data_IF_056976435128
#
_entry.id   IF_056976435128
#
_cell.length_a   1.000
_cell.length_b   1.000
_cell.length_c   1.000
_cell.angle_alpha   90.00
_cell.angle_beta   90.00
_cell.angle_gamma   90.00
#
_symmetry.space_group_name_H-M   'P 1'
#
loop_
_entity.id
_entity.type
_entity.pdbx_description
1 polymer ?
#
# COMPACT_ATOMS: atom_id res chain seq x y z
N UNK A 1 -70.95 38.66 36.97
CA UNK A 1 -70.28 39.54 35.55
C UNK A 1 -69.25 38.74 35.49
N UNK A 2 -68.60 38.30 34.87
CA UNK A 2 -66.95 37.99 34.44
C UNK A 2 -67.29 36.46 33.67
N UNK A 3 -67.26 36.42 32.67
CA UNK A 3 -67.30 35.50 31.47
C UNK A 3 -66.31 34.40 30.93
N UNK A 4 -66.56 33.01 31.36
CA UNK A 4 -65.47 32.21 30.79
C UNK A 4 -65.11 32.41 29.67
N UNK A 5 -63.89 32.81 28.93
CA UNK A 5 -63.91 32.33 27.32
C UNK A 5 -63.47 31.66 27.38
N UNK A 6 -64.00 30.68 26.34
CA UNK A 6 -63.17 29.41 25.69
C UNK A 6 -62.23 29.94 25.14
N UNK A 7 -60.31 29.21 25.54
CA UNK A 7 -59.43 29.24 25.09
C UNK A 7 -59.73 27.88 23.74
N UNK A 8 -59.69 27.95 22.53
CA UNK A 8 -60.00 27.06 21.33
C UNK A 8 -58.15 25.52 21.37
N UNK A 9 -58.63 25.14 21.52
CA UNK A 9 -57.20 23.78 21.66
C UNK A 9 -57.08 23.61 20.26
N UNK A 10 -56.50 24.18 19.77
CA UNK A 10 -55.81 24.01 18.34
C UNK A 10 -54.32 25.07 18.25
N UNK A 11 -53.16 24.73 17.94
CA UNK A 11 -51.99 24.77 17.51
C UNK A 11 -50.84 25.36 19.05
N UNK A 12 -50.17 24.56 19.02
CA UNK A 12 -48.84 24.57 20.09
C UNK A 12 -47.79 23.72 19.05
N UNK A 13 -46.93 24.00 17.97
CA UNK A 13 -45.88 23.82 18.26
C UNK A 13 -45.41 22.12 18.17
N UNK A 14 -45.43 21.28 17.08
CA UNK A 14 -44.01 21.28 16.48
C UNK A 14 -42.76 21.08 17.02
N UNK A 15 -42.67 20.13 18.16
CA UNK A 15 -41.15 19.35 18.22
C UNK A 15 -40.84 18.69 17.79
N UNK A 16 -40.18 19.21 16.63
CA UNK A 16 -38.74 18.80 16.03
C UNK A 16 -38.89 17.52 15.86
N UNK A 17 -39.09 17.22 14.77
CA UNK A 17 -38.87 15.99 14.07
C UNK A 17 -37.18 15.97 13.44
N UNK A 18 -36.40 15.23 14.01
CA UNK A 18 -35.06 14.34 13.29
C UNK A 18 -34.12 13.98 14.47
N UNK A 19 -34.66 13.12 15.31
CA UNK A 19 -33.90 12.40 16.04
C UNK A 19 -33.52 11.46 14.90
N UNK A 20 -31.90 11.14 14.46
CA UNK A 20 -32.19 9.72 13.92
C UNK A 20 -31.35 10.06 12.42
N UNK A 21 -31.19 10.70 11.93
CA UNK A 21 -30.17 11.07 11.04
C UNK A 21 -28.75 10.86 11.91
N UNK A 22 -28.31 9.70 11.68
CA UNK A 22 -27.01 9.29 12.46
C UNK A 22 -25.80 9.92 11.25
N UNK A 23 -25.56 11.06 11.85
CA UNK A 23 -24.24 11.80 10.97
C UNK A 23 -23.28 9.96 10.46
N UNK A 24 -22.98 9.54 9.21
CA UNK A 24 -22.22 8.63 8.89
C UNK A 24 -20.77 8.67 9.83
N UNK A 25 -20.46 7.92 10.44
CA UNK A 25 -19.32 7.90 11.26
C UNK A 25 -18.56 7.29 10.40
N UNK A 26 -18.03 7.62 9.07
CA UNK A 26 -16.98 6.85 7.56
C UNK A 26 -16.26 6.27 8.56
N UNK A 27 -16.38 5.29 8.76
CA UNK A 27 -15.31 4.44 9.68
C UNK A 27 -14.25 4.18 8.03
N UNK A 28 -13.43 5.06 7.80
CA UNK A 28 -12.62 5.25 7.17
C UNK A 28 -11.55 4.30 7.01
N UNK A 29 -11.27 3.21 6.41
CA UNK A 29 -10.66 2.31 6.21
C UNK A 29 -9.31 2.53 6.61
N UNK A 30 -8.07 2.06 7.31
CA UNK A 30 -6.71 2.90 7.13
C UNK A 30 -6.46 2.80 6.01
N UNK A 31 -5.67 3.83 5.58
CA UNK A 31 -4.88 4.69 4.34
C UNK A 31 -6.06 5.08 2.99
N UNK A 32 -7.27 4.80 3.19
CA UNK A 32 -8.10 5.16 2.29
C UNK A 32 -8.37 6.54 2.50
N UNK A 33 -8.02 7.67 3.18
CA UNK A 33 -8.31 8.86 2.93
C UNK A 33 -7.24 9.19 1.80
N UNK A 34 -6.05 9.03 1.89
CA UNK A 34 -4.47 9.09 1.51
C UNK A 34 -5.15 8.34 -0.10
N UNK A 35 -5.64 6.79 -0.26
CA UNK A 35 -5.97 6.57 -1.67
C UNK A 35 -6.78 7.40 -2.64
N UNK A 36 -7.52 8.00 -2.09
CA UNK A 36 -8.46 9.06 -2.39
C UNK A 36 -7.70 10.57 -3.12
N UNK A 37 -6.96 10.71 -1.58
CA UNK A 37 -5.86 11.67 -2.38
C UNK A 37 -5.31 11.44 -3.68
N UNK A 38 -4.91 10.49 -3.74
CA UNK A 38 -3.89 9.77 -4.66
C UNK A 38 -4.62 9.70 -6.15
N UNK A 39 -5.96 9.47 -5.90
CA UNK A 39 -6.96 9.44 -7.14
C UNK A 39 -7.14 10.65 -7.31
N UNK A 40 -7.23 11.39 -6.44
CA UNK A 40 -7.50 13.20 -7.42
C UNK A 40 -6.68 13.19 -8.36
N UNK A 41 -5.21 13.43 -7.68
CA UNK A 41 -3.98 13.92 -7.69
C UNK A 41 -3.74 13.25 -9.46
N UNK A 42 -4.16 11.89 -9.46
CA UNK A 42 -3.99 11.20 -10.60
C UNK A 42 -4.68 11.58 -12.04
N UNK A 43 -5.98 11.68 -11.40
CA UNK A 43 -6.72 12.44 -12.21
C UNK A 43 -6.60 14.30 -12.36
N UNK A 44 -5.64 14.74 -12.05
CA UNK A 44 -5.40 16.29 -12.21
C UNK A 44 -3.83 15.47 -13.09
N UNK A 45 -3.21 14.77 -12.68
CA UNK A 45 -1.62 14.40 -14.01
C UNK A 45 -2.35 13.82 -14.67
N UNK A 46 -3.17 13.33 -15.09
CA UNK A 46 -3.66 12.75 -16.27
C UNK A 46 -4.26 14.04 -17.24
N UNK A 47 -4.87 14.82 -16.71
CA UNK A 47 -5.54 15.84 -17.53
C UNK A 47 -3.99 16.98 -17.71
N UNK A 48 -3.53 16.82 -16.50
CA UNK A 48 -2.18 18.06 -17.41
C UNK A 48 -1.24 17.41 -18.56
N UNK A 49 -1.13 15.93 -18.32
CA UNK A 49 -0.50 15.76 -19.64
C UNK A 49 -1.49 15.28 -20.97
N UNK A 50 -2.55 15.25 -20.70
CA UNK A 50 -3.06 15.57 -22.01
C UNK A 50 -3.30 16.25 -22.64
N UNK A 51 -3.43 17.50 -21.92
CA UNK A 51 -2.64 18.99 -22.76
C UNK A 51 -2.00 19.16 -22.35
N UNK A 52 -0.46 18.24 -22.15
CA UNK A 52 0.74 18.58 -22.68
C UNK A 52 0.86 17.85 -23.83
N UNK A 53 -0.07 17.12 -24.19
CA UNK A 53 0.30 16.18 -25.36
C UNK A 53 -0.55 16.53 -26.55
N UNK A 54 -1.39 17.24 -26.33
CA UNK A 54 -2.31 18.44 -27.31
C UNK A 54 -1.43 19.64 -27.47
N UNK A 55 -1.18 20.52 -26.69
CA UNK A 55 -0.26 21.57 -26.60
C UNK A 55 1.04 21.63 -27.69
N UNK A 56 1.96 20.30 -27.49
CA UNK A 56 3.09 19.70 -28.36
C UNK A 56 2.49 19.43 -29.45
N UNK A 57 1.33 18.28 -29.75
CA UNK A 57 1.03 18.14 -31.54
C UNK A 57 0.75 19.86 -32.37
N UNK A 58 -0.04 20.91 -31.30
CA UNK A 58 0.27 22.14 -31.78
C UNK A 58 1.62 23.36 -32.11
N UNK A 59 3.09 22.24 -31.88
CA UNK A 59 3.75 23.36 -32.03
C UNK A 59 3.88 24.29 -30.59
N UNK A 60 3.24 24.28 -29.50
CA UNK A 60 3.22 25.20 -28.27
C UNK A 60 4.26 24.68 -27.35
N UNK A 61 5.37 24.55 -27.85
CA UNK A 61 6.71 23.77 -26.83
C UNK A 61 6.85 24.02 -25.61
N UNK A 62 6.78 25.84 -25.21
CA UNK A 62 6.81 26.15 -24.11
C UNK A 62 5.87 26.05 -23.09
N UNK A 63 3.88 25.89 -23.62
CA UNK A 63 3.17 25.58 -22.98
C UNK A 63 3.20 23.75 -22.81
N UNK A 64 3.15 23.19 -23.75
CA UNK A 64 3.44 21.99 -23.65
C UNK A 64 4.44 21.17 -22.40
N UNK A 65 5.53 22.14 -21.99
CA UNK A 65 6.85 22.19 -21.09
C UNK A 65 6.36 22.16 -19.65
N UNK A 66 5.34 23.09 -19.63
CA UNK A 66 4.92 24.01 -18.27
C UNK A 66 3.61 22.95 -17.77
N UNK A 67 3.08 22.33 -18.83
CA UNK A 67 2.09 21.43 -18.56
C UNK A 67 2.21 20.09 -18.20
N UNK A 68 3.83 19.49 -18.78
CA UNK A 68 4.15 18.29 -18.80
C UNK A 68 4.74 18.74 -17.11
N UNK A 69 5.72 19.87 -16.66
CA UNK A 69 5.92 19.69 -15.41
C UNK A 69 4.84 20.14 -14.16
N UNK A 70 3.99 20.48 -14.61
CA UNK A 70 2.35 20.20 -13.45
C UNK A 70 2.07 18.90 -13.57
N UNK A 71 2.20 18.42 -14.94
CA UNK A 71 1.73 16.87 -14.67
C UNK A 71 2.63 16.17 -13.81
N UNK A 72 3.64 16.03 -13.75
CA UNK A 72 5.28 15.21 -13.10
C UNK A 72 4.85 15.35 -11.45
N UNK A 73 4.02 16.82 -10.96
CA UNK A 73 4.21 17.87 -10.23
C UNK A 73 3.11 16.87 -9.08
N UNK A 74 1.83 16.60 -9.96
CA UNK A 74 0.59 15.96 -9.31
C UNK A 74 1.29 13.90 -10.01
N UNK A 75 2.38 13.91 -10.62
CA UNK A 75 3.20 12.79 -10.14
C UNK A 75 3.15 11.95 -8.71
N UNK A 76 4.30 13.05 -8.40
CA UNK A 76 4.81 13.15 -7.23
C UNK A 76 4.17 12.95 -6.17
N UNK A 77 2.85 13.49 -6.25
CA UNK A 77 1.56 13.35 -4.97
C UNK A 77 0.95 12.22 -5.08
N UNK A 78 0.79 11.71 -5.98
CA UNK A 78 0.50 10.46 -6.16
C UNK A 78 1.33 9.50 -5.65
N UNK A 79 2.40 9.53 -5.61
CA UNK A 79 3.81 8.27 -5.23
C UNK A 79 3.43 8.85 -3.38
N UNK A 80 3.92 10.35 -3.50
CA UNK A 80 3.56 10.38 -1.55
C UNK A 80 2.49 10.08 -0.74
N UNK A 81 1.25 10.23 -1.36
CA UNK A 81 -0.44 9.69 -1.13
C UNK A 81 -0.93 8.53 -0.99
N UNK A 82 -0.03 7.18 -2.27
CA UNK A 82 0.28 6.29 -2.10
C UNK A 82 0.91 5.82 -0.96
N UNK A 83 2.54 5.68 -1.01
CA UNK A 83 2.94 5.71 0.34
C UNK A 83 2.44 6.10 1.58
N UNK A 84 2.16 7.10 1.48
CA UNK A 84 1.33 7.13 3.19
C UNK A 84 -0.08 6.19 3.37
N UNK A 85 -0.63 5.89 2.17
CA UNK A 85 -2.05 4.92 2.14
C UNK A 85 -1.52 3.57 2.73
N UNK A 86 0.08 3.03 1.50
CA UNK A 86 1.14 1.84 2.45
C UNK A 86 1.10 1.66 3.52
N UNK A 87 1.47 2.75 4.16
CA UNK A 87 1.86 3.13 5.72
C UNK A 87 1.08 2.67 6.65
N UNK A 88 0.08 3.48 6.25
CA UNK A 88 -1.09 3.51 7.16
C UNK A 88 -2.17 1.77 7.50
N UNK A 89 -2.02 1.03 6.30
CA UNK A 89 -2.40 0.06 5.73
C UNK A 89 -1.57 -0.95 6.88
N UNK A 90 -0.58 -0.77 6.01
CA UNK A 90 0.57 -2.01 6.72
C UNK A 90 0.75 -1.68 8.25
N UNK A 91 0.73 -0.98 8.81
CA UNK A 91 1.01 -0.64 10.33
C UNK A 91 -0.45 -0.74 10.84
N UNK A 92 -1.56 -0.71 10.22
CA UNK A 92 -3.01 -0.81 11.15
C UNK A 92 -3.23 -2.54 11.12
N UNK A 93 -2.19 -3.59 10.12
CA UNK A 93 -3.04 -4.84 10.53
C UNK A 93 -0.74 -5.79 10.80
N UNK A 94 0.02 -5.26 11.01
CA UNK A 94 1.13 -5.41 11.59
C UNK A 94 1.45 -4.30 12.75
N UNK A 95 0.98 -4.66 13.90
CA UNK A 95 0.91 -3.62 15.16
C UNK A 95 2.21 -3.49 15.20
N UNK A 96 2.22 -4.99 16.04
CA UNK A 96 3.89 -4.96 16.67
C UNK A 96 5.35 -5.22 16.00
N UNK A 97 5.09 -5.13 14.37
CA UNK A 97 5.78 -5.40 12.96
C UNK A 97 7.32 -4.87 13.52
N UNK A 98 7.35 -3.56 14.03
CA UNK A 98 9.00 -2.75 14.33
C UNK A 98 8.82 -2.72 15.88
N UNK A 99 8.91 -3.88 16.52
CA UNK A 99 9.21 -4.64 17.65
C UNK A 99 10.34 -4.75 17.89
N UNK A 100 10.66 -5.02 16.68
CA UNK A 100 12.28 -6.06 17.13
C UNK A 100 12.48 -6.98 17.61
N UNK A 101 11.20 -7.81 18.00
CA UNK A 101 10.84 -9.06 18.40
C UNK A 101 11.00 -10.60 17.11
N UNK A 102 11.51 -11.53 17.64
CA UNK A 102 11.52 -12.67 16.75
C UNK A 102 9.96 -12.72 16.18
N UNK A 103 8.96 -12.51 17.18
CA UNK A 103 7.70 -13.14 17.41
C UNK A 103 7.41 -12.23 16.46
N UNK A 104 7.35 -10.68 16.04
CA UNK A 104 6.76 -9.90 15.35
C UNK A 104 7.14 -10.66 13.41
N UNK A 105 8.10 -10.86 13.10
CA UNK A 105 8.75 -11.49 12.04
C UNK A 105 7.84 -13.15 11.64
N UNK A 106 6.91 -13.94 12.85
CA UNK A 106 6.85 -14.58 12.57
C UNK A 106 5.32 -15.22 11.54
N UNK A 107 4.90 -13.83 11.17
CA UNK A 107 3.93 -13.27 10.04
C UNK A 107 4.10 -11.75 10.01
N UNK A 108 3.74 -11.23 8.49
CA UNK A 108 3.46 -10.53 8.11
C UNK A 108 2.02 -10.48 6.89
N UNK A 109 1.22 -9.45 7.53
CA UNK A 109 -0.21 -9.10 6.73
C UNK A 109 0.03 -7.96 5.46
N UNK A 110 -0.14 -8.24 4.28
CA UNK A 110 -0.04 -7.62 3.06
C UNK A 110 -1.38 -7.44 2.44
N UNK A 111 -2.48 -7.58 2.91
CA UNK A 111 -3.81 -7.51 2.12
C UNK A 111 -3.81 -6.13 2.13
N UNK A 112 -4.85 -5.64 1.02
CA UNK A 112 -4.90 -4.48 0.77
C UNK A 112 -4.18 -3.53 0.08
N UNK A 113 -2.81 -4.04 0.04
CA UNK A 113 -1.73 -2.80 -0.52
C UNK A 113 -1.48 -3.01 -1.99
N UNK A 114 -1.26 -2.26 -2.60
CA UNK A 114 -1.05 -2.36 -4.04
C UNK A 114 0.55 -3.51 -4.21
N UNK A 115 0.25 -4.46 -5.66
CA UNK A 115 1.25 -5.49 -5.38
C UNK A 115 2.69 -4.80 -5.54
N UNK A 116 2.72 -3.64 -5.85
CA UNK A 116 4.57 -3.45 -5.67
C UNK A 116 4.81 -3.16 -3.90
N UNK A 117 3.82 -2.13 -3.76
CA UNK A 117 3.98 -1.93 -2.06
C UNK A 117 4.02 -3.52 -1.60
N UNK A 118 3.24 -4.30 -1.54
CA UNK A 118 3.11 -5.60 -0.83
C UNK A 118 4.47 -6.33 -1.60
N UNK A 119 5.07 -6.45 -2.06
CA UNK A 119 6.38 -7.05 -2.93
C UNK A 119 7.54 -6.42 -1.89
N UNK A 120 7.62 -4.90 -1.57
CA UNK A 120 8.64 -4.16 -1.08
C UNK A 120 8.78 -4.46 0.72
N UNK A 121 7.28 -4.78 0.70
CA UNK A 121 7.44 -4.93 2.58
C UNK A 121 8.05 -6.95 2.52
N UNK A 122 7.39 -7.36 1.38
CA UNK A 122 8.06 -9.05 1.51
C UNK A 122 9.22 -9.25 1.48
N UNK A 123 9.86 -8.04 0.53
CA UNK A 123 11.46 -8.52 0.40
C UNK A 123 11.70 -8.16 1.35
N UNK A 124 11.55 -6.95 1.91
CA UNK A 124 12.29 -6.65 3.16
C UNK A 124 11.95 -7.63 4.53
N UNK A 125 10.77 -8.18 4.76
CA UNK A 125 10.54 -9.11 5.27
C UNK A 125 11.43 -9.92 5.71
N UNK A 126 11.48 -11.06 4.50
CA UNK A 126 12.45 -12.04 4.28
C UNK A 126 14.18 -11.83 4.39
N UNK A 127 14.50 -10.44 4.36
CA UNK A 127 15.75 -10.28 4.77
C UNK A 127 15.64 -9.69 6.20
N UNK A 128 14.72 -9.43 6.95
CA UNK A 128 14.70 -9.54 8.42
C UNK A 128 14.45 -10.46 9.46
N UNK A 129 13.50 -11.90 8.27
CA UNK A 129 13.63 -12.93 9.02
C UNK A 129 15.15 -13.72 8.93
N UNK A 130 15.78 -13.40 7.72
CA UNK A 130 17.63 -13.91 7.76
C UNK A 130 18.00 -13.46 8.73
N UNK A 131 18.10 -12.50 9.07
CA UNK A 131 19.17 -11.60 10.10
C UNK A 131 18.92 -11.99 11.52
N UNK A 132 17.55 -11.79 11.24
CA UNK A 132 16.70 -12.49 13.14
C UNK A 132 17.37 -13.68 13.31
N UNK A 133 17.51 -14.51 12.30
CA UNK A 133 17.48 -15.97 12.25
C UNK A 133 16.25 -16.89 12.54
N UNK A 134 14.71 -16.04 11.84
CA UNK A 134 13.53 -16.86 12.11
C UNK A 134 13.58 -17.34 10.67
N UNK A 135 13.48 -19.26 11.32
CA UNK A 135 13.44 -20.05 10.42
C UNK A 135 11.99 -20.35 9.55
N UNK A 136 11.25 -19.46 9.97
CA UNK A 136 9.52 -19.89 9.41
C UNK A 136 9.23 -18.83 9.24
N UNK A 137 8.11 -18.26 8.77
CA UNK A 137 7.31 -17.05 8.33
C UNK A 137 6.43 -17.01 7.54
N UNK A 138 4.81 -16.65 7.84
CA UNK A 138 3.63 -16.60 7.06
C UNK A 138 3.34 -15.60 6.26
N UNK A 139 3.17 -14.84 5.51
CA UNK A 139 3.16 -14.01 4.51
C UNK A 139 1.56 -14.38 3.93
N UNK A 140 0.37 -13.12 4.91
CA UNK A 140 -0.65 -13.08 3.94
C UNK A 140 -1.13 -12.29 2.81
N UNK A 141 -1.25 -12.19 1.85
CA UNK A 141 -1.42 -11.71 0.56
C UNK A 141 -3.14 -11.21 0.61
N UNK A 142 -3.84 -12.02 1.26
CA UNK A 142 -5.53 -12.09 1.16
C UNK A 142 -5.94 -12.58 0.11
N UNK A 143 -7.37 -12.78 0.52
CA UNK A 143 -8.49 -13.74 0.03
C UNK A 143 -9.00 -13.88 -1.99
N UNK A 144 -8.21 -12.00 -2.47
CA UNK A 144 -8.44 -11.67 -3.35
C UNK A 144 -9.97 -11.38 -3.58
N UNK A 145 -10.73 -11.65 -2.62
CA UNK A 145 -12.63 -11.18 -3.00
C UNK A 145 -12.73 -9.70 -2.99
N UNK A 146 -11.78 -8.67 -2.48
CA UNK A 146 -11.95 -7.28 -2.55
C UNK A 146 -10.95 -6.49 -3.44
N UNK A 147 -10.43 -7.70 -4.17
CA UNK A 147 -9.51 -6.70 -5.34
C UNK A 147 -10.29 -6.27 -6.61
N UNK A 148 -10.19 -4.85 -7.67
CA UNK A 148 -10.68 -4.71 -8.15
C UNK A 148 -10.38 -5.70 -9.85
N UNK A 149 -11.36 -6.13 -9.91
CA UNK A 149 -11.42 -7.49 -10.65
C UNK A 149 -12.20 -8.50 -10.29
N UNK A 150 -11.56 -8.81 -8.79
CA UNK A 150 -11.69 -10.40 -8.31
C UNK A 150 -10.27 -10.83 -8.19
N UNK A 151 -9.41 -10.67 -9.19
CA UNK A 151 -8.39 -11.45 -9.27
C UNK A 151 -7.54 -10.68 -8.00
N UNK A 152 -6.80 -11.67 -7.56
CA UNK A 152 -5.94 -11.82 -6.04
C UNK A 152 -4.38 -11.72 -6.50
N UNK A 153 -4.00 -10.18 -7.32
CA UNK A 153 -2.66 -9.99 -8.13
C UNK A 153 -1.52 -10.06 -7.08
N UNK A 154 -1.61 -9.72 -5.67
CA UNK A 154 -0.72 -10.46 -4.94
C UNK A 154 -0.08 -11.29 -4.87
N UNK A 155 -1.20 -12.30 -4.97
CA UNK A 155 -0.64 -14.08 -4.62
C UNK A 155 0.48 -14.53 -5.57
N UNK A 156 0.30 -14.20 -7.01
CA UNK A 156 1.19 -14.93 -7.60
C UNK A 156 2.48 -13.25 -7.92
N UNK A 157 2.33 -12.54 -7.47
CA UNK A 157 3.53 -11.66 -7.22
C UNK A 157 4.67 -12.18 -5.87
N UNK A 158 3.89 -12.20 -5.26
CA UNK A 158 4.41 -13.24 -3.79
C UNK A 158 5.49 -14.28 -4.25
N UNK A 159 4.91 -15.24 -4.98
CA UNK A 159 5.45 -16.79 -5.62
C UNK A 159 6.30 -16.24 -6.29
N UNK A 160 6.37 -15.34 -7.49
CA UNK A 160 7.27 -15.19 -8.05
C UNK A 160 8.66 -14.52 -7.52
N UNK A 161 8.03 -13.63 -6.29
CA UNK A 161 9.16 -12.93 -5.75
C UNK A 161 10.09 -14.40 -4.94
N UNK A 162 9.27 -15.29 -4.11
CA UNK A 162 9.79 -16.35 -3.13
C UNK A 162 11.01 -17.00 -4.35
N UNK A 163 10.27 -17.50 -5.70
CA UNK A 163 10.71 -18.18 -6.60
C UNK A 163 12.50 -17.73 -6.95
N UNK A 164 12.58 -15.89 -7.10
CA UNK A 164 13.12 -15.51 -7.25
C UNK A 164 14.32 -15.05 -6.23
N UNK A 165 13.99 -15.73 -4.86
CA UNK A 165 14.56 -15.35 -3.59
C UNK A 165 15.43 -16.80 -3.50
N UNK A 166 15.33 -17.58 -4.08
CA UNK A 166 15.89 -19.10 -4.20
C UNK A 166 14.92 -19.89 -3.14
N UNK A 167 13.51 -19.48 -2.73
CA UNK A 167 12.67 -20.25 -1.64
C UNK A 167 11.97 -21.04 -2.79
N UNK A 168 11.92 -21.62 -3.68
CA UNK A 168 10.69 -21.94 -4.74
C UNK A 168 10.21 -23.33 -4.40
N UNK A 169 11.24 -24.04 -3.14
CA UNK A 169 11.27 -25.55 -3.03
C UNK A 169 10.75 -25.16 -1.21
N UNK A 170 10.89 -24.40 -0.90
CA UNK A 170 10.71 -23.91 0.62
C UNK A 170 9.53 -23.39 1.43
N UNK A 171 8.14 -23.10 0.44
CA UNK A 171 6.75 -22.27 0.57
C UNK A 171 5.75 -23.36 0.36
N UNK A 172 4.43 -22.97 0.93
CA UNK A 172 3.38 -23.97 0.34
C UNK A 172 2.12 -22.92 0.91
N UNK A 173 1.03 -23.27 0.15
CA UNK A 173 -0.38 -22.17 0.96
C UNK A 173 -0.80 -23.36 1.53
N UNK A 174 -1.20 -22.55 3.15
CA UNK A 174 -1.69 -22.85 3.98
C UNK A 174 -3.24 -22.93 3.79
N UNK A 175 -3.43 -22.26 2.97
CA UNK A 175 -5.07 -21.63 2.68
C UNK A 175 -4.88 -20.04 1.33
N UNK A 176 -6.15 -19.90 0.75
CA UNK A 176 -5.89 -19.33 -0.64
C UNK A 176 -5.47 -18.43 -0.16
N UNK A 177 -4.60 -17.46 0.60
CA UNK A 177 -4.38 -15.87 1.10
C UNK A 177 -3.22 -15.81 2.22
N UNK A 178 -2.61 -17.31 2.67
CA UNK A 178 -1.44 -17.45 3.31
C UNK A 178 -0.96 -18.26 2.98
N UNK A 179 0.74 -17.98 2.83
CA UNK A 179 1.62 -18.74 2.47
C UNK A 179 2.73 -19.26 3.71
N UNK A 180 3.06 -20.54 3.97
CA UNK A 180 3.84 -20.47 4.61
C UNK A 180 4.95 -20.90 4.44
N UNK A 181 6.38 -20.11 4.90
CA UNK A 181 7.73 -20.02 4.11
C UNK A 181 9.10 -20.13 5.24
N UNK A 182 9.70 -21.01 4.55
CA UNK A 182 11.00 -21.78 5.04
C UNK A 182 12.21 -21.09 5.32
N UNK A 183 12.46 -19.59 5.84
CA UNK A 183 13.07 -18.67 5.36
C UNK A 183 14.94 -19.93 5.80
N UNK A 184 15.86 -19.56 4.71
CA UNK A 184 17.24 -20.45 5.53
C UNK A 184 17.66 -19.33 6.29
N UNK A 185 18.65 -19.67 7.38
CA UNK A 185 19.29 -18.97 7.85
C UNK A 185 20.56 -18.64 6.95
N UNK A 186 20.62 -17.17 7.08
CA UNK A 186 21.17 -16.59 6.40
C UNK A 186 22.94 -17.36 5.97
N UNK A 187 23.20 -17.75 5.00
CA UNK A 187 24.82 -17.70 4.55
C UNK A 187 25.06 -16.32 4.29
N UNK A 188 25.91 -15.65 5.28
CA UNK A 188 26.61 -14.44 4.90
C UNK A 188 27.30 -14.65 3.24
N UNK A 189 26.09 -13.27 2.88
CA UNK A 189 26.95 -13.05 1.69
C UNK A 189 27.88 -13.75 1.25
N UNK A 190 28.85 -14.52 0.77
CA UNK A 190 30.41 -14.66 0.20
C UNK A 190 30.39 -13.78 -0.91
N UNK A 191 30.59 -12.61 -0.38
CA UNK A 191 31.41 -11.47 -1.03
C UNK A 191 32.81 -12.38 -2.28
N UNK A 192 32.32 -12.94 -3.09
CA UNK A 192 33.14 -13.54 -3.63
C UNK A 192 34.18 -12.70 -4.22
N UNK A 193 35.58 -12.26 -3.41
CA UNK A 193 36.52 -11.53 -3.74
C UNK A 193 37.44 -12.53 -4.96
N UNK A 194 37.12 -12.09 -5.55
CA UNK A 194 38.20 -12.32 -7.07
C UNK A 194 39.77 -11.69 -6.65
N UNK A 195 39.94 -12.90 -5.56
CA UNK A 195 41.78 -12.71 -5.91
C UNK A 195 42.09 -12.87 -7.27
N UNK A 196 42.30 -11.36 -7.81
CA UNK A 196 43.49 -11.95 -9.37
C UNK A 196 44.84 -11.48 -8.50
N UNK A 197 45.14 -12.56 -8.67
CA UNK A 197 46.75 -12.61 -8.62
C UNK A 197 47.36 -12.33 -9.62
N UNK A 198 47.52 -10.98 -9.35
CA UNK A 198 48.59 -10.58 -10.47
C UNK A 198 50.47 -10.36 -9.86
N UNK A 199 50.43 -12.18 -10.28
CA UNK A 199 52.30 -12.39 -10.09
C UNK A 199 52.65 -11.53 -11.26
N UNK A 200 53.67 -10.63 -10.36
CA UNK A 200 54.87 -9.55 -10.74
C UNK A 200 56.08 -10.13 -11.94
N UNK A 201 56.22 -9.27 -12.55
CA UNK A 201 57.40 -9.45 -13.68
C UNK A 201 58.58 -8.50 -13.23
N UNK A 202 59.47 -8.70 -12.70
CA UNK A 202 60.77 -8.14 -12.50
C UNK A 202 62.00 -9.25 -12.62
N UNK A 203 62.37 -9.04 -13.47
CA UNK A 203 64.16 -9.42 -13.76
C UNK A 203 64.55 -8.83 -14.89
N UNK A 204 65.58 -8.06 -15.00
CA UNK A 204 66.59 -7.43 -15.56
C UNK A 204 66.84 -7.56 -17.14
#
# INVERSE_FOLDING_TARGET
MLGAVAVSVLAFTFWVWTWGKGIPYIDQQPGQKWREKARVAARNRSKMLDQASVAWKAGQKSTAKTLSERGKHFGAQVERYNERASKEIFLSLNATYYSGTKEALEKIDLHGLFVNEALVYAQNHLDMCRDAGVTQTSIITGRGNNSKDGIAKIKPAVEGLLVREGLGDRFHWENEGCVAVNVPRGRSRQTFTSNSDSGGCVVM
#
